data_IF_667405983413
#
_entry.id   IF_667405983413
#
_cell.length_a   1.000
_cell.length_b   1.000
_cell.length_c   1.000
_cell.angle_alpha   90.00
_cell.angle_beta   90.00
_cell.angle_gamma   90.00
#
_symmetry.space_group_name_H-M   'P 1'
#
loop_
_entity.id
_entity.type
_entity.pdbx_description
1 polymer ?
#
# COMPACT_ATOMS: atom_id res chain seq x y z
N UNK A 1 23.89 23.48 36.41
CA UNK A 1 22.75 23.14 35.27
C UNK A 1 22.67 21.79 36.27
N UNK A 2 21.07 21.71 36.80
CA UNK A 2 20.38 20.70 37.17
C UNK A 2 20.73 19.55 36.36
N UNK A 3 21.16 18.26 36.38
CA UNK A 3 20.47 17.21 35.02
C UNK A 3 18.94 16.74 35.56
N UNK A 4 18.31 17.04 34.93
CA UNK A 4 16.91 16.43 34.62
C UNK A 4 17.21 14.92 34.76
N UNK A 5 15.81 14.61 35.60
CA UNK A 5 16.22 12.87 35.79
C UNK A 5 15.17 12.76 35.39
N UNK A 6 15.74 11.85 34.62
CA UNK A 6 15.31 10.39 33.65
C UNK A 6 14.10 9.89 34.09
N UNK A 7 12.88 10.10 34.08
CA UNK A 7 12.04 9.13 34.26
C UNK A 7 11.82 8.02 33.82
N UNK A 8 12.24 7.28 34.80
CA UNK A 8 11.82 5.81 34.81
C UNK A 8 10.78 4.96 33.77
N UNK A 9 11.02 4.35 32.79
CA UNK A 9 9.90 3.84 32.09
C UNK A 9 9.84 2.69 32.13
N UNK A 10 8.27 1.97 32.72
CA UNK A 10 7.94 0.64 32.66
C UNK A 10 8.78 0.21 31.35
N UNK A 11 9.49 -0.77 31.53
CA UNK A 11 9.47 -1.94 30.43
C UNK A 11 8.35 -2.52 29.90
N UNK A 12 7.78 -2.62 28.47
CA UNK A 12 6.85 -3.30 28.06
C UNK A 12 6.91 -4.70 28.05
N UNK A 13 5.92 -5.61 28.52
CA UNK A 13 5.62 -7.10 28.62
C UNK A 13 5.74 -7.22 26.96
N UNK A 14 6.14 -8.56 26.98
CA UNK A 14 6.13 -9.59 25.62
C UNK A 14 4.77 -9.59 25.40
N UNK A 15 4.53 -10.09 24.48
CA UNK A 15 3.00 -10.60 24.05
C UNK A 15 3.03 -12.36 24.35
N UNK A 16 2.66 -13.05 24.43
CA UNK A 16 2.53 -14.45 24.96
C UNK A 16 2.72 -14.88 23.90
N UNK A 17 1.88 -14.63 22.89
CA UNK A 17 1.88 -15.93 21.85
C UNK A 17 2.43 -15.40 20.17
N UNK A 18 2.82 -15.94 19.73
CA UNK A 18 3.71 -15.94 18.42
C UNK A 18 2.54 -15.63 17.00
N UNK A 19 2.73 -14.29 16.24
CA UNK A 19 1.97 -14.01 15.45
C UNK A 19 0.63 -12.91 16.06
N UNK A 20 0.45 -12.51 17.78
CA UNK A 20 -0.02 -11.85 17.85
C UNK A 20 0.22 -9.99 17.38
N UNK A 21 1.77 -10.02 17.75
CA UNK A 21 2.31 -8.52 17.13
C UNK A 21 3.73 -8.91 16.68
N UNK A 22 3.60 -8.32 15.71
CA UNK A 22 4.85 -8.47 14.73
C UNK A 22 5.48 -7.00 14.33
N UNK A 23 6.63 -6.25 15.27
CA UNK A 23 7.21 -5.35 15.16
C UNK A 23 7.96 -5.07 13.85
N UNK A 24 7.71 -4.02 13.33
CA UNK A 24 8.50 -3.79 11.70
C UNK A 24 8.76 -2.52 11.84
N UNK A 25 10.07 -2.30 10.96
CA UNK A 25 10.57 -1.76 10.85
C UNK A 25 12.09 -1.38 9.16
N UNK A 26 12.10 -0.28 8.92
CA UNK A 26 13.14 -0.34 7.93
C UNK A 26 14.32 0.07 8.88
N UNK A 27 15.61 -0.96 8.27
CA UNK A 27 17.26 -0.69 8.82
C UNK A 27 18.02 0.41 7.67
N UNK A 28 18.26 1.28 7.77
CA UNK A 28 19.37 2.19 6.21
C UNK A 28 20.82 1.64 7.46
N UNK A 29 21.75 1.17 6.37
CA UNK A 29 23.00 0.88 6.88
C UNK A 29 23.78 0.52 5.51
N UNK A 30 24.81 0.48 5.41
CA UNK A 30 26.28 0.19 4.58
C UNK A 30 25.88 -1.52 4.56
N UNK A 31 24.97 -1.73 4.29
CA UNK A 31 25.02 -3.26 4.02
C UNK A 31 25.90 -4.18 3.25
N UNK A 32 26.17 -3.33 2.36
CA UNK A 32 27.50 -4.22 0.81
C UNK A 32 28.54 -3.75 1.27
N UNK A 33 28.76 -2.46 2.42
CA UNK A 33 30.36 -1.73 2.32
C UNK A 33 30.98 -1.56 0.87
N UNK A 34 29.84 -0.46 0.66
CA UNK A 34 29.89 0.14 -0.73
C UNK A 34 29.96 -0.80 -1.76
N UNK A 35 29.76 -2.04 -1.83
CA UNK A 35 29.77 -2.96 -3.01
C UNK A 35 28.40 -2.97 -3.79
N UNK A 36 27.31 -2.24 -3.17
CA UNK A 36 26.06 -1.62 -3.78
C UNK A 36 25.72 -0.65 -3.33
N UNK A 37 24.93 0.48 -3.91
CA UNK A 37 23.99 1.65 -3.63
C UNK A 37 23.56 1.82 -1.99
N UNK A 38 23.08 2.36 -1.28
CA UNK A 38 22.11 2.73 -0.53
C UNK A 38 21.46 1.97 -0.29
N UNK A 39 20.99 0.83 0.73
CA UNK A 39 19.51 0.11 0.73
C UNK A 39 19.43 -0.24 2.29
N UNK A 40 18.01 -0.68 2.25
CA UNK A 40 16.85 -0.58 3.51
C UNK A 40 16.83 -2.04 3.72
N UNK A 41 17.39 -2.61 5.22
CA UNK A 41 16.58 -3.55 5.49
C UNK A 41 15.32 -3.99 5.95
N UNK A 42 14.34 -4.04 5.82
CA UNK A 42 13.11 -4.13 6.15
C UNK A 42 13.27 -5.55 7.04
N UNK A 43 12.72 -5.31 8.32
CA UNK A 43 12.74 -6.31 8.97
C UNK A 43 11.42 -6.70 10.37
N UNK A 44 10.79 -7.38 9.93
CA UNK A 44 9.55 -8.06 11.13
C UNK A 44 10.29 -8.91 11.99
N UNK A 45 9.91 -8.47 13.35
CA UNK A 45 10.57 -8.97 14.54
C UNK A 45 8.88 -9.28 15.20
N UNK A 46 9.15 -10.99 15.40
CA UNK A 46 7.47 -11.35 16.22
C UNK A 46 8.08 -10.90 17.63
N UNK A 47 7.10 -10.32 18.41
CA UNK A 47 7.27 -9.73 19.96
C UNK A 47 7.48 -10.59 20.94
N UNK A 48 6.48 -11.89 21.11
CA UNK A 48 6.65 -13.25 21.73
C UNK A 48 8.56 -13.61 21.63
N UNK A 49 8.32 -14.61 20.18
CA UNK A 49 9.53 -15.53 19.96
C UNK A 49 10.47 -14.86 19.80
N UNK A 50 10.96 -13.43 19.59
CA UNK A 50 11.68 -12.95 18.44
C UNK A 50 12.24 -13.32 17.17
N UNK A 51 11.43 -13.87 16.88
CA UNK A 51 11.73 -14.25 14.96
C UNK A 51 11.76 -13.57 14.69
N UNK A 52 12.78 -13.36 13.76
CA UNK A 52 12.99 -12.15 12.58
C UNK A 52 12.51 -12.86 10.93
N UNK A 53 12.19 -12.24 10.30
CA UNK A 53 12.07 -12.26 9.32
C UNK A 53 12.49 -10.87 7.99
N UNK A 54 13.27 -10.74 7.60
CA UNK A 54 13.79 -9.56 6.89
C UNK A 54 13.80 -9.77 4.95
N UNK A 55 14.21 -8.56 4.71
CA UNK A 55 13.88 -8.31 2.96
C UNK A 55 14.67 -7.10 3.17
N UNK A 56 15.66 -7.57 2.02
CA UNK A 56 16.68 -6.14 1.86
C UNK A 56 15.90 -5.67 0.34
N UNK A 57 15.91 -4.41 0.47
CA UNK A 57 15.35 -3.79 -0.41
C UNK A 57 15.76 -2.35 -0.85
N UNK A 58 15.30 -1.80 -2.22
CA UNK A 58 16.07 -0.68 -2.27
C UNK A 58 15.95 0.62 -1.20
N UNK A 59 15.03 0.83 -0.37
CA UNK A 59 14.58 1.86 0.25
C UNK A 59 13.25 0.99 0.98
N UNK A 60 12.60 2.25 1.61
CA UNK A 60 11.66 1.84 2.66
C UNK A 60 10.28 2.30 1.56
N UNK A 61 10.09 1.95 0.80
CA UNK A 61 8.45 2.47 -0.18
C UNK A 61 7.69 1.51 -0.24
N UNK A 62 6.53 2.22 -0.91
CA UNK A 62 6.11 1.78 -0.82
C UNK A 62 5.72 -0.23 -1.55
N UNK A 63 6.00 -0.10 -2.70
CA UNK A 63 7.01 -1.28 -3.36
C UNK A 63 7.12 -2.48 -2.57
N UNK A 64 8.63 -1.88 -2.02
CA UNK A 64 9.00 -2.97 -1.25
C UNK A 64 8.39 -3.37 0.13
N UNK A 65 8.00 -2.67 0.69
CA UNK A 65 6.90 -3.05 1.36
C UNK A 65 5.66 -3.90 1.57
N UNK A 66 4.94 -3.54 0.66
CA UNK A 66 4.16 -4.47 0.11
C UNK A 66 4.98 -5.98 -0.47
N UNK A 67 5.70 -6.14 -0.92
CA UNK A 67 6.61 -7.33 -1.56
C UNK A 67 6.90 -8.08 -0.39
N UNK A 68 7.40 -7.13 0.91
CA UNK A 68 7.82 -7.99 1.90
C UNK A 68 7.17 -8.09 3.04
N UNK A 69 5.94 -7.80 3.02
CA UNK A 69 4.81 -7.98 3.89
C UNK A 69 3.89 -9.04 3.18
N UNK A 70 3.83 -9.09 1.95
CA UNK A 70 3.45 -10.58 0.98
C UNK A 70 3.88 -12.11 1.27
N UNK A 71 5.28 -11.70 1.37
CA UNK A 71 6.13 -12.28 1.42
C UNK A 71 6.52 -13.47 2.87
N UNK A 72 5.97 -12.05 4.12
CA UNK A 72 6.05 -11.90 5.10
C UNK A 72 4.82 -13.28 5.37
N UNK A 73 3.41 -12.54 5.23
CA UNK A 73 2.77 -13.51 4.67
C UNK A 73 2.48 -14.95 4.32
N UNK A 74 2.93 -14.89 3.25
CA UNK A 74 3.71 -16.49 2.69
C UNK A 74 3.91 -17.26 3.40
N UNK A 75 4.84 -17.10 3.89
CA UNK A 75 6.03 -17.65 4.88
C UNK A 75 5.18 -18.00 6.44
N UNK A 76 4.59 -17.27 6.95
CA UNK A 76 4.33 -17.47 8.26
C UNK A 76 2.72 -17.79 8.36
N UNK A 77 1.77 -16.52 7.56
CA UNK A 77 0.47 -16.43 7.42
C UNK A 77 0.16 -14.82 8.33
N UNK A 78 -1.32 -14.85 8.31
CA UNK A 78 -1.88 -13.18 8.49
C UNK A 78 -1.48 -13.45 9.93
N UNK A 79 -0.90 -12.42 10.80
CA UNK A 79 -0.36 -11.93 11.85
C UNK A 79 -1.99 -11.27 12.17
N UNK A 80 -2.05 -11.05 13.86
CA UNK A 80 -3.37 -10.51 14.49
C UNK A 80 -3.02 -8.59 14.62
N UNK A 81 -1.53 -8.28 14.61
CA UNK A 81 -1.43 -6.79 14.80
C UNK A 81 0.36 -6.50 14.14
N UNK A 82 0.06 -5.37 13.68
CA UNK A 82 1.78 -5.00 13.25
C UNK A 82 1.85 -3.65 13.87
N UNK A 83 3.31 -3.86 14.69
CA UNK A 83 3.51 -2.41 15.33
C UNK A 83 4.66 -1.98 14.62
N UNK A 84 4.67 -0.51 14.18
CA UNK A 84 5.20 0.45 13.67
C UNK A 84 5.07 2.04 13.58
N UNK A 85 6.23 2.51 13.24
CA UNK A 85 6.22 4.20 13.47
C UNK A 85 5.17 4.79 12.35
N UNK A 86 5.17 6.12 12.33
CA UNK A 86 4.34 6.78 11.72
C UNK A 86 4.70 7.43 9.65
N UNK A 87 5.43 6.34 9.65
CA UNK A 87 5.81 7.08 8.55
C UNK A 87 5.05 7.20 7.38
N UNK A 88 5.30 7.71 6.38
CA UNK A 88 4.13 8.22 5.02
C UNK A 88 3.78 6.84 4.65
N UNK A 89 4.40 6.00 4.74
CA UNK A 89 4.70 4.74 3.61
C UNK A 89 3.06 4.03 4.32
N UNK A 90 3.15 4.01 6.13
CA UNK A 90 2.27 2.63 6.55
C UNK A 90 0.94 3.58 6.64
N UNK A 91 1.07 5.15 6.95
CA UNK A 91 0.30 5.85 7.42
C UNK A 91 -0.22 7.26 6.65
N UNK A 92 -1.35 7.05 6.36
CA UNK A 92 -1.87 8.36 5.10
C UNK A 92 -1.69 9.87 5.89
N UNK A 93 -1.51 10.70 5.51
CA UNK A 93 -1.23 11.98 6.58
C UNK A 93 -2.76 13.01 6.29
N UNK A 94 -3.35 12.21 5.67
CA UNK A 94 -4.90 12.99 5.82
C UNK A 94 -5.75 11.73 6.52
N UNK A 95 -7.19 12.07 7.35
CA UNK A 95 -7.70 11.30 7.86
C UNK A 95 -8.92 10.98 6.74
N UNK A 96 -8.78 9.88 7.06
CA UNK A 96 -10.39 8.88 6.20
C UNK A 96 -9.25 8.64 4.89
N UNK A 97 -7.88 9.20 4.58
CA UNK A 97 -7.13 8.13 3.32
C UNK A 97 -6.74 7.01 3.94
N UNK A 98 -6.11 5.77 3.30
CA UNK A 98 -5.48 5.06 3.63
C UNK A 98 -4.10 4.96 2.30
N UNK A 99 -3.16 4.52 2.98
CA UNK A 99 -2.27 4.32 2.23
C UNK A 99 -2.03 2.41 1.45
N UNK A 100 -1.37 2.19 0.30
CA UNK A 100 -1.50 1.09 -0.33
C UNK A 100 -1.77 0.35 1.23
N UNK A 101 -0.36 0.31 1.98
CA UNK A 101 -0.14 -0.68 3.19
C UNK A 101 -1.24 -0.78 4.18
N UNK A 102 -1.58 0.24 4.61
CA UNK A 102 -2.75 0.33 5.11
C UNK A 102 -4.22 -0.54 5.19
N UNK A 103 -4.47 -0.08 3.88
CA UNK A 103 -5.72 -0.91 3.27
C UNK A 103 -5.36 -2.44 2.87
N UNK A 104 -3.86 -3.01 3.01
CA UNK A 104 -4.05 -4.21 2.47
C UNK A 104 -3.89 -5.04 3.76
N UNK A 105 -3.29 -4.32 5.04
CA UNK A 105 -3.60 -4.60 6.61
C UNK A 105 -5.01 -4.75 6.74
N UNK A 106 -5.83 -3.59 6.48
CA UNK A 106 -7.22 -3.72 6.45
C UNK A 106 -8.03 -5.32 5.76
N UNK A 107 -7.67 -5.49 4.65
CA UNK A 107 -8.27 -6.30 4.19
C UNK A 107 -8.08 -7.76 4.62
N UNK A 108 -6.71 -7.80 5.03
CA UNK A 108 -6.73 -9.20 5.77
C UNK A 108 -7.07 -9.13 7.23
N UNK A 109 -7.89 -8.23 7.85
CA UNK A 109 -7.92 -7.98 9.29
C UNK A 109 -6.73 -7.81 10.63
N UNK A 110 -5.46 -7.11 10.02
CA UNK A 110 -4.36 -6.79 10.53
C UNK A 110 -4.61 -5.40 11.31
N UNK A 111 -5.14 -5.45 12.75
CA UNK A 111 -4.76 -4.46 13.23
C UNK A 111 -3.12 -3.58 13.20
N UNK A 112 -3.42 -1.99 12.61
CA UNK A 112 -2.05 -1.51 12.56
C UNK A 112 -1.49 -0.27 13.94
N UNK A 113 -1.07 -0.65 14.85
CA UNK A 113 -0.44 0.16 15.52
C UNK A 113 0.58 0.85 15.74
N UNK A 114 0.32 1.91 16.17
CA UNK A 114 1.54 2.80 15.56
C UNK A 114 2.23 4.01 16.78
N UNK A 115 3.40 3.76 16.95
CA UNK A 115 4.22 3.81 18.17
C UNK A 115 4.27 5.54 18.16
N UNK A 116 3.92 5.57 19.67
CA UNK A 116 3.96 7.10 19.65
C UNK A 116 5.26 7.40 20.68
N UNK A 117 6.11 6.84 20.32
CA UNK A 117 7.72 6.99 20.47
C UNK A 117 8.49 6.15 20.17
N UNK A 118 9.79 6.74 19.56
CA UNK A 118 11.28 6.10 19.15
C UNK A 118 11.47 5.12 19.90
N UNK A 119 11.46 4.85 21.15
CA UNK A 119 11.95 4.38 22.64
C UNK A 119 10.96 2.57 22.54
N UNK A 120 10.04 3.00 22.11
CA UNK A 120 8.48 1.56 22.11
C UNK A 120 8.77 0.85 20.96
N UNK A 121 9.99 0.44 20.06
CA UNK A 121 10.53 0.52 19.16
C UNK A 121 12.08 -0.85 19.73
N UNK A 122 12.06 -0.63 20.76
CA UNK A 122 13.64 -1.29 20.86
C UNK A 122 14.14 -2.60 21.15
N UNK A 123 13.07 -3.60 20.82
CA UNK A 123 13.64 -4.81 20.74
C UNK A 123 13.98 -5.13 18.87
N UNK A 124 13.31 -4.16 18.26
CA UNK A 124 13.57 -4.40 16.31
C UNK A 124 15.04 -3.02 16.29
N UNK A 125 15.01 -2.41 16.92
CA UNK A 125 16.58 -1.41 16.80
C UNK A 125 17.41 -2.88 17.86
N UNK A 126 17.65 -3.53 18.47
CA UNK A 126 18.31 -4.62 19.34
C UNK A 126 18.41 -5.35 17.64
N UNK A 127 17.51 -5.53 17.42
CA UNK A 127 17.88 -7.11 16.25
C UNK A 127 18.54 -6.34 14.92
N UNK A 128 18.31 -5.19 13.99
CA UNK A 128 18.77 -4.24 14.03
C UNK A 128 20.45 -4.24 14.03
N UNK A 129 20.97 -3.74 14.94
CA UNK A 129 22.40 -4.11 15.69
C UNK A 129 22.71 -5.25 15.65
N UNK A 130 22.50 -6.23 16.07
CA UNK A 130 22.57 -7.97 15.58
C UNK A 130 22.62 -8.08 14.30
N UNK A 131 21.79 -8.03 13.21
CA UNK A 131 21.68 -8.07 12.24
C UNK A 131 22.80 -7.20 11.40
N UNK A 132 22.94 -5.85 11.63
CA UNK A 132 23.82 -5.17 10.89
C UNK A 132 25.30 -6.03 11.19
N UNK A 133 25.98 -6.34 12.36
CA UNK A 133 26.98 -6.94 12.64
C UNK A 133 26.96 -8.57 11.89
N UNK A 134 25.90 -9.39 11.70
CA UNK A 134 26.04 -10.66 11.68
C UNK A 134 25.77 -10.83 10.22
N UNK A 135 24.70 -10.40 9.23
CA UNK A 135 24.27 -10.30 7.96
C UNK A 135 25.88 -9.81 6.97
N UNK A 136 26.36 -8.71 7.46
CA UNK A 136 26.76 -7.82 6.76
C UNK A 136 28.29 -9.09 6.64
N UNK A 137 28.78 -9.14 7.75
CA UNK A 137 30.11 -10.30 7.76
C UNK A 137 29.55 -11.60 6.95
N UNK A 138 28.54 -11.91 7.05
CA UNK A 138 27.89 -13.51 6.03
C UNK A 138 27.73 -12.65 4.77
N UNK A 139 27.70 -12.13 4.43
CA UNK A 139 26.92 -11.33 2.97
C UNK A 139 28.99 -11.53 2.28
N UNK A 140 29.52 -10.72 3.53
CA UNK A 140 30.95 -10.40 2.55
C UNK A 140 31.79 -12.03 2.62
N UNK A 141 31.56 -12.81 3.23
CA UNK A 141 32.19 -14.07 3.13
C UNK A 141 31.74 -15.12 1.80
N UNK A 142 30.57 -14.76 1.61
CA UNK A 142 29.50 -15.22 0.52
C UNK A 142 29.82 -14.24 -0.98
N UNK A 143 30.42 -13.38 -1.31
CA UNK A 143 30.47 -12.16 -1.81
C UNK A 143 29.26 -11.56 -2.73
N UNK A 144 28.15 -11.74 -1.76
CA UNK A 144 26.92 -11.71 -2.16
C UNK A 144 27.10 -9.67 -2.11
N UNK A 145 26.87 -9.25 -3.44
CA UNK A 145 26.84 -7.92 -4.04
C UNK A 145 25.58 -7.43 -4.65
N UNK A 146 24.54 -7.98 -4.91
CA UNK A 146 23.05 -7.62 -5.33
C UNK A 146 21.85 -7.58 -4.08
N UNK A 147 20.65 -7.12 -3.83
CA UNK A 147 19.37 -7.20 -3.41
C UNK A 147 19.12 -8.54 -3.75
N UNK A 148 18.53 -8.78 -4.88
CA UNK A 148 18.31 -10.41 -5.08
C UNK A 148 19.29 -11.62 -4.40
N UNK A 149 20.77 -11.48 -5.12
CA UNK A 149 21.55 -12.60 -3.53
C UNK A 149 21.25 -12.35 -2.17
N UNK A 150 20.96 -11.08 -1.82
CA UNK A 150 21.07 -11.25 -0.44
C UNK A 150 19.59 -11.79 -0.19
N UNK A 151 18.43 -11.66 -0.58
CA UNK A 151 16.89 -12.07 -0.51
C UNK A 151 17.41 -13.68 -0.72
N UNK A 152 17.87 -13.81 -1.75
CA UNK A 152 17.85 -15.94 -1.42
C UNK A 152 18.56 -16.30 -0.37
N UNK A 153 19.93 -15.83 -0.30
CA UNK A 153 20.85 -16.06 0.79
C UNK A 153 19.73 -15.96 2.43
N UNK A 154 18.83 -14.88 2.62
CA UNK A 154 17.83 -14.70 3.75
C UNK A 154 16.89 -16.11 3.37
N UNK A 155 16.30 -15.68 2.62
CA UNK A 155 15.06 -17.26 2.75
C UNK A 155 15.79 -18.60 2.43
N UNK A 156 17.03 -19.06 1.88
CA UNK A 156 17.18 -20.36 2.34
C UNK A 156 18.41 -20.89 3.04
N UNK A 157 18.81 -19.83 3.58
CA UNK A 157 20.00 -20.25 5.21
C UNK A 157 19.88 -19.27 5.99
N UNK A 158 19.89 -17.97 5.70
CA UNK A 158 20.74 -16.67 7.32
C UNK A 158 19.48 -17.38 8.48
N UNK A 159 18.19 -16.64 7.79
CA UNK A 159 17.06 -16.23 8.93
C UNK A 159 17.12 -17.51 9.38
N UNK A 160 17.09 -18.66 9.29
CA UNK A 160 16.70 -20.36 10.05
C UNK A 160 17.77 -19.92 10.79
N UNK A 161 19.16 -20.11 10.28
CA UNK A 161 19.86 -19.84 11.14
C UNK A 161 20.22 -18.98 12.40
N UNK A 162 19.83 -17.69 12.01
CA UNK A 162 19.59 -16.48 13.08
C UNK A 162 18.71 -16.64 14.08
N UNK A 163 17.82 -17.45 13.36
CA UNK A 163 16.52 -17.34 14.25
C UNK A 163 16.70 -18.79 15.22
N UNK A 164 17.21 -19.82 14.80
CA UNK A 164 17.76 -20.78 15.72
C UNK A 164 18.88 -20.33 17.04
N UNK A 165 19.36 -19.16 16.90
CA UNK A 165 20.40 -19.11 17.51
C UNK A 165 20.07 -17.82 18.42
N UNK A 166 18.64 -16.62 18.00
CA UNK A 166 18.58 -15.65 18.85
C UNK A 166 17.27 -15.35 18.93
N UNK A 167 16.35 -16.05 18.30
CA UNK A 167 14.83 -16.24 18.85
C UNK A 167 14.54 -17.46 20.62
N UNK A 168 13.48 -16.61 20.95
CA UNK A 168 13.15 -17.57 22.18
C UNK A 168 13.21 -19.16 22.04
N UNK A 169 13.44 -19.73 22.56
CA UNK A 169 13.53 -21.49 22.52
C UNK A 169 12.41 -21.50 23.12
N UNK A 170 11.08 -21.46 23.97
CA UNK A 170 9.96 -21.53 24.55
C UNK A 170 8.89 -21.91 23.20
N UNK A 171 8.33 -23.00 23.35
CA UNK A 171 7.06 -23.14 22.66
C UNK A 171 5.87 -22.50 23.12
N UNK A 172 5.84 -21.58 22.15
CA UNK A 172 4.53 -20.66 22.36
C UNK A 172 3.78 -20.85 21.09
N UNK A 173 2.11 -20.86 21.71
CA UNK A 173 1.32 -21.50 20.44
C UNK A 173 1.26 -20.02 19.49
N UNK A 174 0.95 -20.71 18.38
CA UNK A 174 1.11 -19.84 16.79
C UNK A 174 -0.35 -19.78 16.91
N UNK A 175 -0.79 -18.37 16.40
CA UNK A 175 -1.88 -17.45 16.13
C UNK A 175 -2.29 -16.71 15.02
N UNK A 176 -1.33 -17.37 14.27
CA UNK A 176 -1.07 -16.21 12.56
C UNK A 176 -2.54 -17.42 11.66
N UNK A 177 -3.11 -16.83 11.19
CA UNK A 177 -4.29 -17.02 10.24
C UNK A 177 -3.48 -17.53 8.43
N UNK A 178 -4.21 -18.68 8.00
CA UNK A 178 -3.60 -19.30 7.11
C UNK A 178 -3.95 -18.01 6.04
N UNK A 179 -3.21 -17.48 5.07
CA UNK A 179 -3.64 -16.83 3.72
C UNK A 179 -4.40 -17.65 2.82
N UNK A 180 -5.05 -18.45 3.00
CA UNK A 180 -5.74 -19.60 1.74
C UNK A 180 -6.63 -18.94 2.16
N UNK A 181 -7.87 -18.16 0.56
CA UNK A 181 -8.48 -18.07 0.16
C UNK A 181 -8.45 -16.27 0.38
N UNK A 182 -7.97 -16.12 0.94
CA UNK A 182 -7.70 -14.67 -0.22
C UNK A 182 -6.77 -14.35 -0.82
N UNK A 183 -7.00 -13.19 -1.90
CA UNK A 183 -7.01 -12.77 -3.20
C UNK A 183 -6.03 -11.40 -2.85
N UNK A 184 -4.35 -12.71 -2.79
CA UNK A 184 -3.14 -11.73 -2.50
C UNK A 184 -2.45 -11.04 -3.17
N UNK A 185 -2.80 -10.87 -4.56
CA UNK A 185 -2.63 -10.26 -6.01
C UNK A 185 -3.62 -8.88 -5.55
N UNK A 186 -4.73 -8.52 -5.42
CA UNK A 186 -5.77 -7.87 -4.91
C UNK A 186 -5.38 -7.33 -3.97
N UNK A 187 -4.74 -7.79 -2.52
CA UNK A 187 -5.13 -6.97 -1.54
C UNK A 187 -3.37 -6.26 -2.15
N UNK A 188 -2.32 -6.97 -1.64
CA UNK A 188 -0.63 -6.52 -2.13
C UNK A 188 -0.50 -6.40 -3.68
N UNK A 189 -1.23 -4.81 -3.82
CA UNK A 189 -1.38 -3.98 -4.69
C UNK A 189 -0.83 -2.74 -4.51
N UNK A 190 -1.06 -1.96 -5.83
CA UNK A 190 -1.16 -0.21 -5.70
C UNK A 190 -2.55 0.17 -6.43
N UNK A 191 -3.33 0.70 -5.32
CA UNK A 191 -4.69 1.57 -5.78
C UNK A 191 -4.81 2.17 -5.84
N UNK A 192 -5.72 3.00 -7.06
CA UNK A 192 -6.13 4.46 -7.56
C UNK A 192 -7.51 4.46 -7.88
N UNK A 193 -8.20 5.25 -7.05
CA UNK A 193 -9.35 5.50 -8.15
C UNK A 193 -9.81 6.35 -8.91
N UNK A 194 -10.60 6.16 -10.20
CA UNK A 194 -10.34 6.98 -11.55
C UNK A 194 -11.99 7.14 -11.63
N UNK A 195 -12.11 8.16 -12.38
CA UNK A 195 -13.42 8.56 -12.85
C UNK A 195 -13.95 8.35 -14.27
N UNK A 196 -13.92 7.42 -15.21
CA UNK A 196 -14.78 7.46 -16.17
C UNK A 196 -15.45 8.92 -16.99
N UNK A 197 -14.74 9.09 -18.10
CA UNK A 197 -15.22 10.12 -19.23
C UNK A 197 -16.42 9.93 -19.44
N UNK A 198 -16.60 10.76 -20.20
CA UNK A 198 -17.68 10.86 -21.25
C UNK A 198 -17.59 9.56 -22.62
N UNK A 199 -16.41 9.55 -23.14
CA UNK A 199 -15.78 8.59 -23.86
C UNK A 199 -15.35 7.31 -23.65
N UNK A 200 -15.69 6.98 -22.22
CA UNK A 200 -15.43 5.92 -21.57
C UNK A 200 -13.78 5.15 -21.54
N UNK A 201 -13.09 6.66 -21.82
CA UNK A 201 -11.80 6.57 -20.96
C UNK A 201 -11.49 7.09 -19.90
N UNK A 202 -10.10 6.60 -19.46
CA UNK A 202 -9.71 6.82 -17.45
C UNK A 202 -8.28 7.35 -18.43
N UNK A 203 -7.89 7.79 -17.47
CA UNK A 203 -5.89 8.50 -17.48
C UNK A 203 -5.10 7.85 -16.23
N UNK A 204 -4.09 7.06 -16.78
CA UNK A 204 -3.08 6.68 -15.89
C UNK A 204 -1.85 6.98 -16.17
N UNK A 205 -1.09 7.36 -15.49
CA UNK A 205 0.93 7.55 -16.14
C UNK A 205 0.66 8.22 -17.07
N UNK A 206 0.42 9.45 -17.67
CA UNK A 206 -0.19 10.19 -18.97
C UNK A 206 -0.47 9.71 -20.02
N UNK A 207 -0.77 7.86 -19.93
CA UNK A 207 -1.69 7.37 -20.88
C UNK A 207 -3.52 7.72 -20.91
N UNK A 208 -3.77 7.30 -21.83
CA UNK A 208 -5.18 7.06 -21.92
C UNK A 208 -5.29 6.13 -22.18
N UNK A 209 -6.50 5.37 -21.23
CA UNK A 209 -7.09 3.97 -21.34
C UNK A 209 -8.35 4.22 -21.79
N UNK A 210 -8.75 2.76 -22.65
CA UNK A 210 -10.29 2.87 -23.44
C UNK A 210 -10.21 1.52 -22.63
N UNK A 211 -11.75 2.07 -21.86
CA UNK A 211 -12.23 0.52 -21.40
C UNK A 211 -13.25 0.25 -22.27
N UNK A 212 -13.24 -1.13 -22.28
CA UNK A 212 -14.29 -2.51 -22.58
C UNK A 212 -15.55 -1.42 -22.26
N UNK A 213 -17.13 -2.44 -23.21
CA UNK A 213 -18.16 -2.08 -22.33
C UNK A 213 -18.24 -3.29 -21.25
N UNK A 214 -18.38 -2.80 -20.29
CA UNK A 214 -19.15 -3.81 -18.70
C UNK A 214 -20.40 -4.88 -19.38
N UNK A 215 -19.97 -5.93 -19.24
CA UNK A 215 -21.41 -6.46 -19.52
C UNK A 215 -22.66 -6.00 -19.31
N UNK A 216 -23.74 -5.61 -19.66
CA UNK A 216 -25.08 -5.14 -19.37
C UNK A 216 -25.03 -3.82 -19.09
N UNK A 217 -24.04 -2.93 -19.74
CA UNK A 217 -24.40 -1.81 -20.14
C UNK A 217 -24.36 -0.24 -18.45
N UNK A 218 -23.88 -1.72 -17.61
CA UNK A 218 -23.82 -0.74 -16.35
C UNK A 218 -22.64 0.02 -16.33
N UNK A 219 -21.72 0.35 -16.86
CA UNK A 219 -20.75 1.60 -17.02
C UNK A 219 -21.27 2.41 -17.91
N UNK A 220 -21.35 3.63 -16.89
CA UNK A 220 -21.33 4.81 -17.16
C UNK A 220 -20.52 5.95 -17.33
N UNK A 221 -20.55 7.05 -17.92
CA UNK A 221 -19.82 8.15 -18.09
C UNK A 221 -19.85 8.94 -16.01
N UNK A 222 -19.13 9.30 -15.73
CA UNK A 222 -18.76 9.66 -14.41
C UNK A 222 -18.83 8.63 -13.23
N UNK A 223 -18.84 7.30 -13.57
CA UNK A 223 -18.77 6.27 -12.72
C UNK A 223 -17.20 6.10 -11.92
N UNK A 224 -17.29 5.63 -10.61
CA UNK A 224 -15.84 5.42 -10.72
C UNK A 224 -15.06 4.33 -11.20
N UNK A 225 -14.23 3.58 -11.32
CA UNK A 225 -13.67 2.50 -11.33
C UNK A 225 -12.50 2.42 -10.64
N UNK A 226 -12.13 1.47 -9.97
CA UNK A 226 -10.71 0.91 -9.20
C UNK A 226 -9.58 0.82 -10.40
N UNK A 227 -8.62 1.08 -10.33
CA UNK A 227 -7.22 0.59 -11.16
C UNK A 227 -6.63 0.41 -10.36
N UNK A 228 -5.78 -0.71 -10.32
CA UNK A 228 -4.84 -1.77 -9.87
C UNK A 228 -4.03 -1.87 -10.49
N UNK A 229 -2.41 -1.31 -9.59
CA UNK A 229 -1.63 -2.13 -10.52
C UNK A 229 -0.36 -3.43 -9.36
N UNK A 230 -0.58 -4.45 -9.45
CA UNK A 230 0.07 -5.68 -9.45
C UNK A 230 1.20 -5.82 -8.98
N UNK A 231 1.91 -6.18 -7.86
CA UNK A 231 3.57 -6.14 -7.80
C UNK A 231 4.36 -6.82 -9.02
N UNK A 232 4.04 -7.45 -9.51
CA UNK A 232 4.63 -7.82 -11.51
C UNK A 232 4.23 -6.77 -12.13
N UNK A 233 3.68 -5.90 -12.08
CA UNK A 233 3.35 -4.54 -12.57
C UNK A 233 2.52 -4.68 -14.11
N UNK A 234 1.78 -5.43 -13.75
CA UNK A 234 0.01 -5.42 -14.74
C UNK A 234 -0.56 -4.95 -14.20
N UNK A 235 -1.54 -4.18 -14.81
CA UNK A 235 -2.56 -3.25 -14.78
C UNK A 235 -3.77 -3.92 -14.87
N UNK A 236 -4.68 -3.68 -13.93
CA UNK A 236 -6.06 -3.98 -13.94
C UNK A 236 -7.56 -2.98 -13.63
N UNK A 237 -8.17 -3.22 -14.25
CA UNK A 237 -9.21 -2.54 -14.13
C UNK A 237 -10.66 -3.06 -13.19
N UNK A 238 -10.90 -2.64 -12.22
CA UNK A 238 -12.42 -2.72 -11.49
C UNK A 238 -13.47 -2.34 -11.44
N UNK A 239 -14.69 -2.54 -12.04
CA UNK A 239 -16.06 -2.23 -11.87
C UNK A 239 -16.52 -2.51 -11.01
N UNK A 240 -17.39 -2.53 -9.84
CA UNK A 240 -18.03 -3.07 -8.75
C UNK A 240 -17.49 -4.11 -8.61
N UNK A 241 -16.73 -4.70 -7.96
CA UNK A 241 -15.75 -6.17 -7.94
C UNK A 241 -15.42 -6.60 -9.06
N UNK A 242 -16.12 -6.46 -10.37
CA UNK A 242 -15.69 -7.03 -11.99
C UNK A 242 -14.76 -6.27 -12.28
N UNK A 243 -13.67 -7.28 -12.56
CA UNK A 243 -13.08 -7.01 -13.98
C UNK A 243 -13.34 -6.53 -15.04
N UNK A 244 -12.55 -5.34 -15.88
CA UNK A 244 -12.82 -5.00 -17.03
C UNK A 244 -11.87 -5.15 -18.21
N UNK A 245 -12.18 -5.46 -19.45
CA UNK A 245 -11.34 -5.40 -20.23
C UNK A 245 -10.71 -4.30 -21.13
N UNK A 246 -9.69 -3.22 -21.04
CA UNK A 246 -9.14 -2.57 -21.43
C UNK A 246 -8.26 -2.59 -22.46
N UNK A 247 -8.35 -1.42 -23.37
CA UNK A 247 -6.91 -1.44 -24.18
C UNK A 247 -6.05 0.27 -23.87
N UNK A 248 -5.04 0.42 -24.16
CA UNK A 248 -4.03 1.74 -24.13
C UNK A 248 -4.20 2.36 -25.66
N UNK A 249 -4.44 3.72 -25.54
CA UNK A 249 -4.61 4.06 -26.48
C UNK A 249 -3.14 4.86 -26.88
N UNK A 250 -2.51 5.12 -27.83
CA UNK A 250 -1.72 5.86 -28.41
C UNK A 250 -1.63 7.34 -28.53
N UNK A 251 -2.83 7.86 -28.87
CA UNK A 251 -3.56 9.57 -28.85
C UNK A 251 -4.28 9.59 -27.93
N UNK A 252 -4.11 11.05 -27.29
CA UNK A 252 -5.18 11.46 -26.51
C UNK A 252 -6.96 11.45 -27.33
N UNK A 253 -7.50 11.31 -26.76
CA UNK A 253 -9.00 10.73 -27.58
C UNK A 253 -9.45 12.69 -28.11
N UNK A 254 -9.87 12.60 -29.56
CA UNK A 254 -10.25 13.79 -29.84
C UNK A 254 -11.45 14.33 -29.79
N UNK A 255 -12.14 14.93 -29.03
CA UNK A 255 -13.53 15.48 -28.56
C UNK A 255 -14.74 15.13 -30.49
N UNK A 256 -15.19 14.46 -30.45
CA UNK A 256 -16.14 14.03 -31.32
C UNK A 256 -16.57 16.03 -31.95
N UNK A 257 -15.98 16.65 -32.91
CA UNK A 257 -16.56 17.88 -33.19
C UNK A 257 -18.21 17.35 -33.89
N UNK A 258 -18.96 17.42 -32.63
CA UNK A 258 -20.37 17.80 -33.07
C UNK A 258 -20.67 18.81 -34.03
N UNK A 259 -20.66 19.06 -35.63
CA UNK A 259 -21.20 19.88 -35.98
C UNK A 259 -22.32 20.41 -35.31
N UNK A 260 -22.92 21.17 -34.92
CA UNK A 260 -24.16 22.36 -34.32
C UNK A 260 -24.13 22.71 -36.15
N UNK A 261 -25.63 21.93 -36.82
CA UNK A 261 -25.91 21.94 -37.87
C UNK A 261 -26.68 23.35 -37.44
N UNK A 262 -26.79 24.21 -37.95
CA UNK A 262 -27.35 25.68 -37.47
C UNK A 262 -29.00 25.01 -38.35
N UNK A 263 -30.23 25.03 -37.49
CA UNK A 263 -31.39 24.75 -38.76
C UNK A 263 -31.53 26.07 -39.22
N UNK A 264 -31.56 25.75 -40.77
CA UNK A 264 -31.64 26.32 -41.94
C UNK A 264 -32.64 27.41 -41.42
N UNK A 265 -33.42 28.97 -42.06
CA UNK A 265 -33.64 30.15 -41.22
C UNK A 265 -35.48 29.18 -41.63
N UNK A 266 -36.05 28.89 -42.29
CA UNK A 266 -37.36 28.06 -42.08
C UNK A 266 -37.78 27.77 -41.23
N UNK A 267 -36.66 26.80 -40.50
CA UNK A 267 -36.51 25.74 -39.78
C UNK A 267 -37.72 25.95 -38.75
N UNK A 268 -38.87 25.29 -38.26
CA UNK A 268 -39.84 25.78 -37.42
C UNK A 268 -39.74 26.24 -35.99
N UNK A 269 -38.19 25.36 -35.36
CA UNK A 269 -37.42 25.99 -34.35
C UNK A 269 -37.30 27.86 -34.56
N UNK A 270 -36.98 28.31 -35.35
CA UNK A 270 -36.62 29.53 -35.02
C UNK A 270 -37.60 30.27 -35.49
N UNK A 271 -38.74 30.02 -35.62
CA UNK A 271 -39.83 30.38 -35.90
C UNK A 271 -41.13 30.49 -34.13
N UNK A 272 -40.49 29.69 -33.21
CA UNK A 272 -40.43 29.26 -32.23
C UNK A 272 -40.17 30.88 -31.36
N UNK A 273 -40.34 32.29 -31.00
CA UNK A 273 -39.96 32.79 -30.23
C UNK A 273 -41.16 32.72 -29.31
N UNK A 274 -40.67 32.04 -28.18
CA UNK A 274 -41.37 32.35 -26.69
C UNK A 274 -41.77 33.63 -26.02
N UNK A 275 -43.16 33.76 -26.33
CA UNK A 275 -43.83 35.24 -25.66
C UNK A 275 -43.18 35.09 -24.02
N UNK A 276 -41.95 35.83 -23.98
CA UNK A 276 -41.68 35.68 -22.54
C UNK A 276 -42.64 36.92 -22.47
N UNK A 277 -43.24 36.76 -21.30
CA UNK A 277 -44.69 37.28 -20.43
C UNK A 277 -43.79 37.36 -19.48
N UNK A 278 -43.17 39.18 -19.36
CA UNK A 278 -42.86 40.26 -17.91
C UNK A 278 -43.85 40.03 -17.17
N UNK A 279 -43.70 39.05 -16.28
CA UNK A 279 -44.14 39.53 -14.98
C UNK A 279 -43.28 38.59 -13.80
N UNK A 280 -42.73 39.21 -13.54
CA UNK A 280 -42.49 39.08 -12.05
C UNK A 280 -42.65 39.62 -11.10
N UNK A 281 -43.46 39.96 -10.56
CA UNK A 281 -43.85 40.80 -9.23
C UNK A 281 -43.22 39.81 -8.21
N UNK A 282 -42.90 40.19 -7.31
CA UNK A 282 -41.88 40.14 -6.19
C UNK A 282 -43.21 40.29 -5.16
N UNK A 283 -43.08 39.56 -4.30
CA UNK A 283 -43.50 39.83 -2.96
C UNK A 283 -42.83 38.53 -2.13
N UNK A 284 -42.06 38.23 -1.23
CA UNK A 284 -42.45 37.63 -0.33
C UNK A 284 -42.37 37.52 1.45
N UNK A 285 -43.27 37.35 1.81
CA UNK A 285 -43.57 37.90 2.64
C UNK A 285 -43.12 36.80 4.04
N UNK A 286 -42.31 36.98 4.49
CA UNK A 286 -41.27 36.76 5.82
C UNK A 286 -40.81 37.23 6.79
N UNK A 287 -41.53 38.22 7.55
CA UNK A 287 -40.66 39.08 8.54
C UNK A 287 -42.03 38.28 9.57
N UNK A 288 -41.66 37.61 10.84
CA UNK A 288 -41.55 37.57 12.03
C UNK A 288 -40.70 36.57 12.47
#
# INVERSE_FOLDING_TARGET
>A
MSRKSRKHRKKRERRSVIGEMIQFDGSDHDWFEGRHPPCTLLVAVDDASSKVFARMASSENSDDVLRTWKSYCERFGIPQSVYLDRHKVYKAEKEGHHTDFSRAMELLGVTVIYAKSPQAKGRVERTHRTLQDRLVKAMRLRNISTIAEVNDFLDEEFLDEFNAQFAHPEDFRDVHRPLKGYDVKNIFCFQQERVVRNDYTIQFERRFIQLSDAPEGLLKPRSVVILRQWLDGSLHVFYRMKELDFRFLEEKPKPKITVKIKPKADHPWRKFRGSRSSQRQTSWPWNN
#
